data_IF_409663839768
#
_entry.id   IF_409663839768
#
_cell.length_a   1.000
_cell.length_b   1.000
_cell.length_c   1.000
_cell.angle_alpha   90.00
_cell.angle_beta   90.00
_cell.angle_gamma   90.00
#
_symmetry.space_group_name_H-M   'P 1'
#
loop_
_entity.id
_entity.type
_entity.pdbx_description
1 polymer ?
#
# COMPACT_ATOMS: atom_id res chain seq x y z
N UNK A 1 -3.27 -9.01 -12.13
CA UNK A 1 -2.81 -8.65 -10.98
C UNK A 1 -2.85 -7.39 -10.73
N UNK A 2 -3.12 -6.61 -10.62
CA UNK A 2 -2.92 -5.37 -10.22
C UNK A 2 -2.01 -4.22 -10.02
N UNK A 3 -1.46 -3.54 -10.20
CA UNK A 3 -0.38 -2.41 -9.57
C UNK A 3 -0.27 -2.67 -8.22
N UNK A 4 -1.32 -1.78 -7.45
CA UNK A 4 -1.48 -1.85 -6.02
C UNK A 4 -1.44 -3.65 -5.47
N UNK A 5 -2.06 -4.67 -5.85
CA UNK A 5 -1.92 -6.14 -5.34
C UNK A 5 -0.16 -6.69 -5.73
N UNK A 6 0.03 -6.16 -6.77
CA UNK A 6 1.66 -6.71 -6.83
C UNK A 6 2.80 -5.68 -5.83
N UNK A 7 2.55 -4.56 -5.21
CA UNK A 7 3.23 -4.23 -4.24
C UNK A 7 2.88 -4.56 -3.05
N UNK A 8 1.86 -4.77 -2.81
CA UNK A 8 1.48 -5.12 -0.88
C UNK A 8 2.17 -6.82 -0.99
N UNK A 9 1.69 -7.42 -2.08
CA UNK A 9 2.44 -8.86 -2.25
C UNK A 9 4.18 -8.66 -2.17
N UNK A 10 4.89 -7.58 -2.87
CA UNK A 10 5.97 -7.33 -2.86
C UNK A 10 6.78 -7.06 -1.37
N UNK A 11 5.79 -6.17 -0.73
CA UNK A 11 5.93 -5.77 0.97
C UNK A 11 5.94 -7.72 1.89
N UNK A 12 4.90 -7.95 1.67
CA UNK A 12 4.25 -9.45 2.30
C UNK A 12 6.04 -10.36 1.90
N UNK A 13 6.20 -10.20 1.12
CA UNK A 13 7.61 -11.19 0.89
C UNK A 13 9.01 -10.58 1.12
N UNK A 14 9.01 -9.26 1.61
CA UNK A 14 10.08 -8.69 1.76
C UNK A 14 10.80 -8.24 0.92
N UNK A 15 10.17 -7.90 -0.38
CA UNK A 15 11.18 -7.51 -1.72
C UNK A 15 11.26 -5.94 -1.44
N UNK A 16 11.51 -5.62 -0.91
CA UNK A 16 11.05 -3.85 -0.69
C UNK A 16 12.15 -3.43 -2.46
N UNK A 17 12.85 -3.88 -2.78
CA UNK A 17 13.54 -3.99 -4.60
C UNK A 17 12.13 -3.61 -5.20
N UNK A 18 11.73 -4.75 -5.18
CA UNK A 18 10.28 -5.08 -6.24
C UNK A 18 9.55 -4.07 -5.93
N UNK A 19 9.05 -3.69 -4.84
CA UNK A 19 8.27 -2.65 -4.12
C UNK A 19 8.32 -1.39 -4.98
N UNK A 20 9.64 -0.71 -3.97
CA UNK A 20 10.37 0.43 -4.85
C UNK A 20 10.17 0.52 -6.07
N UNK A 21 10.56 -0.66 -7.03
CA UNK A 21 10.58 -0.62 -8.68
C UNK A 21 8.98 -0.13 -9.29
N UNK A 22 8.05 -0.73 -8.51
CA UNK A 22 6.29 -0.26 -8.80
C UNK A 22 6.27 1.08 -8.71
N UNK A 23 6.98 1.68 -7.77
CA UNK A 23 6.87 3.56 -7.38
C UNK A 23 6.39 4.00 -8.74
N UNK A 24 6.46 5.49 -9.36
CA UNK A 24 6.37 6.28 -9.96
C UNK A 24 7.94 7.12 -9.81
N UNK A 25 8.54 7.52 -10.39
CA UNK A 25 9.84 8.68 -10.69
C UNK A 25 9.96 9.45 -9.06
N UNK A 26 8.66 10.54 -9.32
CA UNK A 26 8.46 10.93 -8.32
C UNK A 26 8.47 10.21 -6.77
N UNK A 27 7.77 9.33 -6.68
CA UNK A 27 7.66 8.90 -5.58
C UNK A 27 8.77 7.97 -5.34
N UNK A 28 9.33 7.18 -5.79
CA UNK A 28 10.72 6.89 -5.69
C UNK A 28 11.92 7.95 -5.25
N UNK A 29 11.78 8.87 -5.49
CA UNK A 29 12.53 10.00 -4.83
C UNK A 29 12.10 10.25 -3.10
N UNK A 30 10.94 10.16 -3.20
CA UNK A 30 10.54 9.91 -1.63
C UNK A 30 11.07 9.10 -0.85
N UNK A 31 10.46 8.18 -1.36
CA UNK A 31 10.96 6.41 -0.81
C UNK A 31 11.81 5.57 -0.90
N UNK A 32 12.93 4.90 -0.18
CA UNK A 32 13.81 3.99 -0.53
C UNK A 32 13.16 2.81 -0.55
N UNK A 33 14.04 1.91 -0.51
CA UNK A 33 13.24 -0.07 -0.31
C UNK A 33 13.80 0.11 1.00
N UNK A 34 14.71 0.66 2.08
CA UNK A 34 14.71 0.39 3.84
C UNK A 34 13.82 1.75 3.71
N UNK A 35 12.88 2.80 3.34
CA UNK A 35 11.85 3.44 4.32
C UNK A 35 10.50 2.41 4.32
N UNK A 36 9.97 1.98 2.40
CA UNK A 36 9.35 0.77 2.75
C UNK A 36 9.38 -0.09 3.42
N UNK A 37 10.72 -0.46 3.95
CA UNK A 37 10.61 -1.71 5.04
C UNK A 37 10.38 -0.82 6.35
N UNK A 38 10.89 -0.34 6.49
CA UNK A 38 10.45 0.58 7.44
C UNK A 38 9.45 0.57 7.97
N UNK A 39 8.03 1.26 7.57
CA UNK A 39 6.82 1.36 7.14
C UNK A 39 6.36 0.09 7.56
N UNK A 40 6.44 -0.47 6.67
CA UNK A 40 5.93 -1.69 6.59
C UNK A 40 6.03 -2.44 8.08
N UNK A 41 6.95 -2.70 8.78
CA UNK A 41 7.76 -3.13 9.82
C UNK A 41 6.86 -2.66 11.34
N UNK A 42 6.95 -1.06 10.99
CA UNK A 42 5.87 -0.33 11.87
C UNK A 42 4.89 -0.52 11.93
N UNK A 43 4.19 -0.86 10.78
CA UNK A 43 2.55 -1.09 10.39
C UNK A 43 2.24 -2.56 11.77
N UNK A 44 3.09 -3.50 10.82
CA UNK A 44 2.85 -5.08 11.23
C UNK A 44 3.62 -4.99 12.84
N UNK A 45 3.99 -4.37 13.59
CA UNK A 45 4.83 -4.42 14.43
C UNK A 45 4.39 -4.98 15.75
N UNK A 46 2.73 -5.10 15.70
CA UNK A 46 2.53 -5.70 17.05
C UNK A 46 1.65 -7.23 16.93
N UNK A 47 1.97 -7.88 15.42
CA UNK A 47 2.04 -9.01 15.49
C UNK A 47 2.87 -10.12 15.03
N UNK A 48 2.34 -11.29 14.81
CA UNK A 48 3.36 -11.97 14.30
C UNK A 48 3.50 -12.70 13.04
N UNK A 49 4.60 -13.59 12.46
CA UNK A 49 4.90 -13.89 10.96
C UNK A 49 4.32 -13.22 9.83
N UNK A 50 4.31 -13.72 8.84
CA UNK A 50 4.52 -13.22 7.76
C UNK A 50 2.86 -12.77 7.26
N UNK A 51 2.67 -11.37 6.90
CA UNK A 51 1.07 -10.73 6.40
C UNK A 51 0.91 -11.88 5.07
N UNK A 52 -0.15 -11.66 4.89
CA UNK A 52 -1.22 -12.47 3.32
C UNK A 52 -1.15 -11.41 2.81
N UNK A 53 -1.57 -10.71 1.77
CA UNK A 53 -2.82 -10.06 0.86
C UNK A 53 -3.35 -10.90 0.29
N UNK A 54 -5.01 -10.56 1.60
CA UNK A 54 -6.19 -10.76 1.01
C UNK A 54 -6.92 -10.51 -0.10
N UNK A 55 -6.53 -9.89 -1.15
CA UNK A 55 -7.13 -9.40 -2.01
C UNK A 55 -8.46 -8.60 -1.91
N UNK A 56 -8.52 -8.32 -0.87
CA UNK A 56 -10.04 -7.07 -0.82
C UNK A 56 -9.24 -5.80 -1.48
N UNK A 57 -9.68 -5.38 -2.70
CA UNK A 57 -9.26 -3.95 -3.49
C UNK A 57 -10.28 -3.11 -3.46
N UNK A 58 -10.72 -2.33 -2.66
CA UNK A 58 -11.48 -1.17 -3.30
C UNK A 58 -10.37 -0.22 -3.93
N UNK A 59 -11.43 -0.12 -5.31
CA UNK A 59 -11.34 1.03 -6.33
C UNK A 59 -11.98 2.22 -6.30
N UNK A 60 -11.29 3.18 -6.72
CA UNK A 60 -12.87 4.65 -6.99
C UNK A 60 -11.74 5.32 -8.02
N UNK A 61 -12.49 6.06 -9.12
CA UNK A 61 -11.94 6.79 -9.82
C UNK A 61 -12.01 7.89 -9.81
N UNK A 62 -12.89 8.48 -9.10
CA UNK A 62 -13.34 9.66 -8.35
C UNK A 62 -13.11 10.10 -6.85
N UNK A 63 -12.58 11.08 -6.69
CA UNK A 63 -11.75 11.53 -5.47
C UNK A 63 -11.56 13.25 -5.21
N UNK A 64 -11.82 13.91 -4.23
CA UNK A 64 -11.12 15.33 -4.47
C UNK A 64 -9.76 16.07 -4.77
N UNK A 65 -9.11 15.34 -4.16
CA UNK A 65 -7.39 15.49 -4.52
C UNK A 65 -6.79 14.82 -5.85
N UNK A 66 -7.75 13.73 -6.78
CA UNK A 66 -7.34 13.09 -7.51
C UNK A 66 -6.44 14.09 -9.17
N UNK A 67 -5.36 13.60 -9.22
CA UNK A 67 -4.89 14.19 -10.54
C UNK A 67 -5.05 13.34 -11.92
N UNK A 68 -4.91 14.53 -12.77
CA UNK A 68 -4.92 14.22 -14.47
C UNK A 68 -4.50 12.72 -14.86
N UNK A 69 -3.81 12.20 -14.38
CA UNK A 69 -2.53 10.91 -14.77
C UNK A 69 -3.32 9.86 -13.62
N UNK A 70 -3.92 10.36 -13.24
CA UNK A 70 -4.51 8.89 -11.85
C UNK A 70 -5.19 8.01 -12.20
N UNK A 71 -5.58 6.64 -12.31
CA UNK A 71 -5.93 5.84 -12.57
C UNK A 71 -7.25 5.55 -11.63
N UNK A 72 -6.72 5.42 -10.56
CA UNK A 72 -7.46 5.44 -9.10
C UNK A 72 -6.63 5.04 -8.00
N UNK A 73 -7.85 4.78 -7.04
CA UNK A 73 -6.59 4.51 -5.49
C UNK A 73 -7.12 3.53 -5.37
N UNK A 74 -6.64 2.36 -4.51
CA UNK A 74 -6.75 0.59 -4.34
C UNK A 74 -6.43 0.49 -2.32
N UNK A 75 -7.04 0.23 -1.96
CA UNK A 75 -6.68 0.02 -0.49
C UNK A 75 -6.36 -1.61 -0.45
N UNK A 76 -5.78 -2.48 -0.26
CA UNK A 76 -4.98 -3.62 0.05
C UNK A 76 -4.99 -4.01 1.27
N UNK A 77 -5.77 -5.04 1.86
CA UNK A 77 -5.55 -5.43 3.12
C UNK A 77 -4.31 -6.34 3.13
N UNK A 78 -3.28 -6.73 4.35
CA UNK A 78 -2.75 -7.49 4.67
C UNK A 78 -3.22 -7.82 6.02
N UNK A 79 -2.71 -8.99 6.07
CA UNK A 79 -3.31 -10.03 7.58
C UNK A 79 -1.92 -10.55 7.86
N UNK A 80 -1.78 -11.20 9.30
CA UNK A 80 -0.76 -11.59 9.81
C UNK A 80 -1.88 -12.68 11.11
N UNK A 81 -0.78 -12.87 11.88
CA UNK A 81 -0.66 -13.57 13.12
C UNK A 81 -1.24 -12.66 14.29
N UNK A 82 -2.28 -12.03 15.02
CA UNK A 82 -2.47 -10.88 15.50
C UNK A 82 -2.20 -9.43 14.96
N UNK A 83 -2.46 -9.34 14.02
CA UNK A 83 -2.89 -7.63 13.23
C UNK A 83 -3.01 -7.81 11.80
N UNK A 84 -4.65 -7.30 11.47
CA UNK A 84 -5.29 -6.80 10.39
C UNK A 84 -4.86 -5.13 10.08
N UNK A 85 -4.25 -5.10 8.56
CA UNK A 85 -3.52 -3.66 7.96
C UNK A 85 -3.99 -3.57 6.97
N UNK A 86 -3.34 -2.23 6.33
CA UNK A 86 -3.87 -2.38 5.33
C UNK A 86 -2.66 -1.02 4.50
N UNK A 87 -2.64 -1.37 3.28
CA UNK A 87 -1.61 0.19 2.13
C UNK A 87 -3.03 0.49 1.29
N UNK A 88 -3.04 1.84 1.18
CA UNK A 88 -3.77 2.80 0.55
C UNK A 88 -2.67 3.23 -0.46
N UNK A 89 -3.07 2.79 -1.84
CA UNK A 89 -2.17 3.86 -2.82
C UNK A 89 -2.85 4.09 -4.11
N UNK A 90 -2.41 5.33 -3.92
CA UNK A 90 -2.68 5.81 -5.46
C UNK A 90 -2.00 5.20 -6.62
N UNK A 91 -2.86 4.43 -7.56
CA UNK A 91 -2.00 4.12 -9.08
C UNK A 91 -2.00 5.44 -10.03
N UNK A 92 -0.98 5.82 -10.72
CA UNK A 92 -1.45 6.65 -12.03
C UNK A 92 -0.75 6.50 -13.29
N UNK A 93 -1.03 6.98 -14.46
CA UNK A 93 -0.19 6.47 -15.30
C UNK A 93 1.35 7.07 -15.66
N UNK A 94 2.39 6.55 -15.63
CA UNK A 94 3.89 7.30 -16.09
C UNK A 94 4.48 6.13 -17.07
N UNK A 95 4.60 6.79 -18.21
CA UNK A 95 5.28 6.36 -19.57
C UNK A 95 4.63 5.34 -19.85
N UNK A 96 3.44 5.23 -20.07
CA UNK A 96 2.69 4.22 -20.91
C UNK A 96 2.30 2.92 -19.71
N UNK A 97 3.05 2.84 -18.46
CA UNK A 97 3.01 1.84 -17.11
C UNK A 97 1.68 2.36 -15.97
N UNK A 98 1.33 1.87 -15.45
CA UNK A 98 0.94 1.94 -13.95
C UNK A 98 1.71 1.61 -12.72
N UNK A 99 1.96 3.02 -12.48
CA UNK A 99 2.79 3.12 -11.15
C UNK A 99 2.36 3.33 -10.12
N UNK A 100 3.13 3.25 -8.65
CA UNK A 100 2.09 3.75 -7.31
C UNK A 100 2.76 5.48 -7.43
N UNK A 101 1.80 6.27 -7.19
CA UNK A 101 2.09 7.60 -7.34
C UNK A 101 2.23 8.35 -5.52
N UNK A 102 1.54 7.51 -4.64
CA UNK A 102 0.84 8.04 -3.28
C UNK A 102 1.12 6.36 -2.75
N UNK A 103 1.30 6.70 -1.09
CA UNK A 103 1.45 4.93 -0.42
C UNK A 103 0.48 6.18 0.95
N UNK A 104 -0.80 5.19 1.73
CA UNK A 104 -0.83 5.55 2.63
C UNK A 104 -1.25 4.50 3.78
N UNK A 105 -0.12 4.45 4.77
CA UNK A 105 -0.21 2.94 5.54
C UNK A 105 -0.85 3.15 6.73
N UNK A 106 -1.63 1.94 7.00
CA UNK A 106 -2.48 1.18 8.29
C UNK A 106 -4.14 1.31 7.65
N UNK A 107 -5.10 1.11 8.59
CA UNK A 107 -6.21 1.54 8.56
C UNK A 107 -6.23 2.79 8.62
N UNK A 108 -7.26 3.92 8.25
CA UNK A 108 -7.11 5.16 7.99
C UNK A 108 -7.30 5.07 9.66
N UNK A 109 -7.33 6.25 10.32
CA UNK A 109 -7.20 6.55 12.07
C UNK A 109 -8.79 6.55 12.43
N UNK A 110 -9.30 6.10 12.35
CA UNK A 110 -10.73 5.55 13.24
C UNK A 110 -10.02 5.63 14.66
N UNK A 111 -10.80 6.84 15.63
CA UNK A 111 -10.32 6.51 16.69
C UNK A 111 -10.28 4.89 17.14
N UNK A 112 -10.07 4.59 18.30
CA UNK A 112 -9.32 3.49 18.88
C UNK A 112 -10.36 3.34 19.45
N UNK A 113 -11.36 3.70 20.04
CA UNK A 113 -12.47 3.77 20.93
C UNK A 113 -13.83 2.90 20.49
N UNK A 114 -13.46 2.90 18.82
CA UNK A 114 -14.46 2.18 18.25
C UNK A 114 -14.32 0.80 17.69
N UNK A 115 -13.94 0.17 18.03
CA UNK A 115 -13.49 -1.35 17.99
C UNK A 115 -13.96 -2.26 19.02
N UNK A 116 -15.32 -2.17 19.51
CA UNK A 116 -15.92 -3.19 20.46
C UNK A 116 -15.88 -4.42 19.79
N UNK A 117 -15.25 -5.69 19.64
CA UNK A 117 -15.56 -7.15 19.15
C UNK A 117 -17.47 -7.10 19.94
#
# INVERSE_FOLDING_TARGET
>A
MSTAANFARALVFSDFTEAHALLSTQAQQRYSAAQLQQAYADMTSYGDGPGAVDGHVEFMDDWPARQSQDIGWAYVSITGAGFIEAVTVVVAEENGAAKIREIEWGVPDLPRSTLTF
#
